data_IF_248770213353
#
_entry.id   IF_248770213353
#
_cell.length_a   1.000
_cell.length_b   1.000
_cell.length_c   1.000
_cell.angle_alpha   90.00
_cell.angle_beta   90.00
_cell.angle_gamma   90.00
#
_symmetry.space_group_name_H-M   'P 1'
#
loop_
_entity.id
_entity.type
_entity.pdbx_description
1 polymer ?
#
# COMPACT_ATOMS: atom_id res chain seq x y z
N UNK A 1 14.96 -16.45 -28.33
CA UNK A 1 14.46 -16.23 -26.99
C UNK A 1 13.18 -15.47 -27.02
N UNK A 2 11.70 -16.22 -27.14
CA UNK A 2 10.20 -16.76 -28.03
C UNK A 2 9.71 -14.61 -27.31
N UNK A 3 9.31 -14.19 -28.17
CA UNK A 3 8.31 -12.92 -28.05
C UNK A 3 7.43 -13.30 -26.78
N UNK A 4 6.88 -14.29 -26.19
CA UNK A 4 6.00 -14.36 -25.05
C UNK A 4 6.83 -13.68 -23.38
N UNK A 5 8.10 -13.99 -23.34
CA UNK A 5 9.11 -13.80 -22.47
C UNK A 5 9.75 -12.31 -22.52
N UNK A 6 9.62 -11.57 -23.94
CA UNK A 6 9.99 -10.38 -23.76
C UNK A 6 8.40 -9.20 -23.36
N UNK A 7 7.34 -10.09 -23.93
CA UNK A 7 6.38 -9.31 -23.46
C UNK A 7 5.96 -9.78 -21.64
N UNK A 8 6.29 -10.41 -21.01
CA UNK A 8 6.40 -10.99 -19.91
C UNK A 8 7.13 -9.89 -19.02
N UNK A 9 8.57 -9.80 -19.44
CA UNK A 9 9.37 -8.51 -18.75
C UNK A 9 8.85 -7.28 -19.05
N UNK A 10 8.57 -6.67 -20.01
CA UNK A 10 7.49 -5.78 -20.33
C UNK A 10 6.42 -5.24 -19.00
N UNK A 11 5.66 -6.56 -19.24
CA UNK A 11 4.40 -6.32 -18.37
C UNK A 11 5.00 -5.93 -16.36
N UNK A 12 5.73 -7.07 -16.61
CA UNK A 12 6.77 -6.82 -14.98
C UNK A 12 6.96 -5.36 -14.93
N UNK A 13 7.96 -5.13 -15.52
CA UNK A 13 8.59 -3.51 -15.65
C UNK A 13 7.26 -2.35 -15.98
N UNK A 14 6.42 -2.91 -16.36
CA UNK A 14 5.77 -1.69 -16.17
C UNK A 14 4.46 -1.61 -15.02
N UNK A 15 4.12 -2.72 -14.66
CA UNK A 15 2.76 -2.99 -13.58
C UNK A 15 3.68 -3.52 -12.13
N UNK A 16 4.74 -4.22 -12.12
CA UNK A 16 5.23 -5.00 -11.17
C UNK A 16 6.32 -4.20 -9.95
N UNK A 17 6.01 -2.49 -10.36
CA UNK A 17 6.68 -1.88 -9.92
C UNK A 17 5.50 -0.66 -8.43
N UNK A 18 6.22 0.05 -7.69
CA UNK A 18 4.88 0.67 -7.07
C UNK A 18 4.91 2.11 -7.39
N UNK A 19 5.53 2.91 -9.08
CA UNK A 19 5.09 3.67 -9.40
C UNK A 19 3.64 3.99 -9.85
N UNK A 20 2.69 3.13 -10.08
CA UNK A 20 1.63 3.53 -10.63
C UNK A 20 0.53 3.68 -9.53
N UNK A 21 1.25 2.95 -8.17
CA UNK A 21 -0.47 3.21 -7.38
C UNK A 21 0.36 4.14 -6.53
N UNK A 22 1.95 4.37 -6.40
CA UNK A 22 2.02 5.50 -6.12
C UNK A 22 1.48 7.14 -6.63
N UNK A 23 1.85 6.89 -7.87
CA UNK A 23 0.67 8.18 -8.58
C UNK A 23 -0.85 8.19 -8.59
N UNK A 24 -1.56 7.23 -7.81
CA UNK A 24 -2.87 7.36 -7.49
C UNK A 24 -3.06 7.34 -6.55
N UNK A 25 -2.21 7.77 -5.38
CA UNK A 25 -2.06 8.05 -3.83
C UNK A 25 -2.75 6.88 -2.89
N UNK A 26 -2.85 5.95 -3.46
CA UNK A 26 -2.45 4.43 -2.75
C UNK A 26 -1.37 4.06 -1.76
N UNK A 27 -0.36 4.59 -2.17
CA UNK A 27 0.69 4.49 -1.40
C UNK A 27 1.06 6.14 -1.08
N UNK A 28 0.84 6.22 0.26
CA UNK A 28 1.55 7.48 0.76
C UNK A 28 3.31 7.53 0.69
N UNK A 29 4.15 6.77 0.30
CA UNK A 29 5.70 6.70 -0.07
C UNK A 29 6.33 5.85 -0.68
N UNK A 30 7.46 6.46 -0.95
CA UNK A 30 8.12 5.12 -1.60
C UNK A 30 9.55 5.19 -1.24
N UNK A 31 9.85 4.68 0.12
CA UNK A 31 11.03 4.62 1.41
C UNK A 31 12.19 3.44 0.93
N UNK A 32 13.39 4.06 1.63
CA UNK A 32 14.82 2.94 1.65
C UNK A 32 14.24 1.99 2.51
N UNK A 33 14.37 1.13 2.67
CA UNK A 33 14.87 0.35 4.10
C UNK A 33 15.01 0.39 5.05
N UNK A 34 15.87 1.19 4.71
CA UNK A 34 16.54 1.74 6.69
C UNK A 34 15.60 2.22 6.57
N UNK A 35 14.89 3.17 6.38
CA UNK A 35 14.40 4.28 7.28
C UNK A 35 12.92 3.72 7.31
N UNK A 36 12.54 2.77 6.95
CA UNK A 36 11.41 2.10 7.83
C UNK A 36 10.72 1.98 9.13
N UNK A 37 11.80 1.91 10.19
CA UNK A 37 11.67 1.55 11.38
C UNK A 37 11.53 3.89 11.90
N UNK A 38 12.23 4.48 11.60
CA UNK A 38 12.01 5.86 11.91
C UNK A 38 10.97 6.37 11.50
N UNK A 39 10.19 5.78 9.83
CA UNK A 39 9.33 6.54 9.74
C UNK A 39 7.17 5.77 10.14
N UNK A 40 7.60 4.71 10.44
CA UNK A 40 6.53 3.85 11.40
C UNK A 40 6.48 4.64 12.52
N UNK A 41 7.80 4.69 13.55
CA UNK A 41 7.81 5.69 14.92
C UNK A 41 7.16 7.26 14.57
N UNK A 42 7.13 7.91 13.56
CA UNK A 42 6.27 9.17 13.04
C UNK A 42 5.14 9.04 12.99
N UNK A 43 4.81 7.88 11.94
CA UNK A 43 3.36 7.77 11.56
C UNK A 43 2.30 7.26 12.97
N UNK A 44 2.71 6.60 13.75
CA UNK A 44 2.50 6.23 15.25
C UNK A 44 2.15 7.32 16.12
N UNK A 45 3.47 8.18 16.09
CA UNK A 45 2.95 9.37 16.78
C UNK A 45 2.06 10.18 16.66
N UNK A 46 1.90 10.18 15.58
CA UNK A 46 0.23 10.95 14.85
C UNK A 46 -0.74 10.49 15.22
N UNK A 47 -0.52 9.06 14.75
CA UNK A 47 -1.88 8.78 14.59
C UNK A 47 -2.34 8.36 16.07
N UNK A 48 -1.75 8.77 17.21
CA UNK A 48 -1.86 8.38 18.56
C UNK A 48 -2.94 8.53 19.29
N UNK A 49 -3.80 9.65 18.95
CA UNK A 49 -4.56 10.13 19.43
C UNK A 49 -6.05 10.19 18.14
N UNK A 50 -5.91 9.19 17.49
CA UNK A 50 -7.08 8.90 16.17
C UNK A 50 -7.92 8.41 16.55
N UNK A 51 -9.35 9.21 16.32
CA UNK A 51 -10.60 8.64 17.07
C UNK A 51 -11.74 8.73 15.56
N UNK A 52 -11.95 7.69 15.33
CA UNK A 52 -12.87 7.08 14.03
C UNK A 52 -14.43 6.22 14.84
N UNK A 53 -15.48 7.14 14.27
CA UNK A 53 -16.88 6.15 14.58
C UNK A 53 -17.41 5.41 13.69
N UNK A 54 -17.95 4.10 14.04
CA UNK A 54 -18.49 3.51 13.28
C UNK A 54 -20.32 3.68 13.08
N UNK A 55 -20.67 3.33 12.62
CA UNK A 55 -22.73 3.80 12.66
C UNK A 55 -22.53 2.21 13.68
N UNK A 56 -24.18 2.49 14.33
CA UNK A 56 -24.64 1.84 15.63
C UNK A 56 -25.16 0.51 14.84
N UNK A 57 -25.17 -0.67 15.67
CA UNK A 57 -25.34 -1.37 15.23
C UNK A 57 -24.68 -3.07 16.33
N UNK A 58 -25.59 -3.84 16.71
CA UNK A 58 -25.38 -5.15 17.48
C UNK A 58 -24.05 -5.38 16.92
N UNK A 59 -23.95 -5.98 16.21
CA UNK A 59 -22.83 -6.60 15.44
C UNK A 59 -22.45 -6.47 13.84
N UNK A 60 -21.39 -6.88 13.32
CA UNK A 60 -21.38 -6.87 11.63
C UNK A 60 -21.68 -8.35 11.38
N UNK A 61 -21.89 -8.47 10.24
CA UNK A 61 -22.40 -9.73 9.30
C UNK A 61 -21.15 -9.89 8.40
N UNK A 62 -20.00 -10.25 8.76
CA UNK A 62 -18.54 -10.66 7.99
C UNK A 62 -19.23 -12.24 7.27
N UNK A 63 -19.18 -12.22 5.95
CA UNK A 63 -19.76 -13.86 5.26
C UNK A 63 -18.76 -14.23 6.07
N UNK A 64 -19.31 -15.56 6.17
CA UNK A 64 -18.47 -16.71 6.31
C UNK A 64 -18.43 -18.10 5.64
#
# INVERSE_FOLDING_TARGET
MGAKAEAEKEYIRKFANPLPAAQRGFLDDVIQPSITRSRIIEDLRVLRNKRQSNPAKKHGNIPL
#
